data_IF_348499282925
#
_entry.id   IF_348499282925
#
_cell.length_a   1.000
_cell.length_b   1.000
_cell.length_c   1.000
_cell.angle_alpha   90.00
_cell.angle_beta   90.00
_cell.angle_gamma   90.00
#
_symmetry.space_group_name_H-M   'P 1'
#
loop_
_entity.id
_entity.type
_entity.pdbx_description
1 polymer ?
#
# COMPACT_ATOMS: atom_id res chain seq x y z
N UNK A 1 10.55 -42.37 -54.29
CA UNK A 1 10.77 -42.00 -52.93
C UNK A 1 12.06 -40.26 -52.90
N UNK A 2 12.70 -40.42 -54.04
CA UNK A 2 13.90 -39.84 -54.90
C UNK A 2 13.36 -38.27 -54.67
N UNK A 3 12.17 -38.07 -55.20
CA UNK A 3 11.43 -36.78 -55.67
C UNK A 3 11.13 -35.78 -54.28
N UNK A 4 10.72 -36.72 -52.72
CA UNK A 4 10.32 -35.63 -52.03
C UNK A 4 11.11 -35.48 -51.74
N UNK A 5 12.69 -35.85 -51.30
CA UNK A 5 13.80 -35.29 -50.70
C UNK A 5 14.34 -34.04 -51.28
N UNK A 6 14.35 -33.73 -52.58
CA UNK A 6 14.65 -32.79 -53.03
C UNK A 6 13.92 -31.32 -53.17
N UNK A 7 12.60 -31.25 -52.53
CA UNK A 7 11.59 -30.18 -52.57
C UNK A 7 11.53 -29.96 -50.93
N UNK A 8 11.98 -30.61 -50.02
CA UNK A 8 12.76 -30.48 -48.70
C UNK A 8 13.56 -29.45 -48.33
N UNK A 9 14.79 -29.81 -48.97
CA UNK A 9 15.74 -29.38 -48.86
C UNK A 9 16.24 -28.22 -49.37
N UNK A 10 15.13 -27.76 -50.38
CA UNK A 10 15.00 -26.36 -51.14
C UNK A 10 14.04 -25.07 -50.38
N UNK A 11 13.19 -25.97 -49.29
CA UNK A 11 12.15 -25.17 -48.40
C UNK A 11 13.01 -24.63 -47.13
N UNK A 12 14.10 -25.24 -46.90
CA UNK A 12 14.56 -25.18 -45.57
C UNK A 12 15.96 -24.48 -45.66
N UNK A 13 16.51 -24.29 -47.24
CA UNK A 13 17.46 -22.73 -47.24
C UNK A 13 16.44 -21.30 -47.79
N UNK A 14 15.59 -21.64 -47.76
CA UNK A 14 15.26 -20.21 -48.35
C UNK A 14 14.74 -19.89 -46.72
N UNK A 15 14.48 -20.51 -45.56
CA UNK A 15 13.90 -20.19 -44.43
C UNK A 15 15.06 -19.45 -44.07
N UNK A 16 16.25 -20.40 -44.04
CA UNK A 16 17.09 -19.27 -43.03
C UNK A 16 17.27 -18.46 -43.60
N UNK A 17 17.63 -17.95 -44.69
CA UNK A 17 17.77 -16.92 -46.13
C UNK A 17 16.92 -15.67 -45.07
N UNK A 18 15.44 -15.75 -44.84
CA UNK A 18 14.94 -15.18 -43.84
C UNK A 18 15.09 -14.65 -42.78
N UNK A 19 15.48 -16.00 -41.71
CA UNK A 19 15.77 -15.60 -40.68
C UNK A 19 17.00 -14.64 -40.76
N UNK A 20 18.19 -14.91 -41.76
CA UNK A 20 18.85 -13.78 -41.46
C UNK A 20 18.67 -13.02 -42.02
N UNK A 21 17.91 -12.33 -42.94
CA UNK A 21 17.74 -10.73 -43.76
C UNK A 21 16.91 -10.74 -42.44
N UNK A 22 16.05 -11.21 -41.68
CA UNK A 22 15.25 -10.36 -40.70
C UNK A 22 16.05 -10.09 -39.28
N UNK A 23 17.47 -10.61 -39.26
CA UNK A 23 18.16 -10.90 -38.40
C UNK A 23 19.34 -9.86 -38.31
N UNK A 24 18.79 -9.68 -39.49
CA UNK A 24 19.96 -8.35 -40.04
C UNK A 24 19.22 -6.40 -40.38
N UNK A 25 17.87 -6.50 -40.61
CA UNK A 25 16.62 -6.10 -40.43
C UNK A 25 16.71 -5.73 -38.79
N UNK A 26 16.98 -6.24 -37.96
CA UNK A 26 16.34 -6.31 -36.23
C UNK A 26 18.00 -5.47 -36.17
N UNK A 27 19.00 -6.01 -36.40
CA UNK A 27 20.42 -5.44 -36.49
C UNK A 27 20.40 -4.08 -36.55
N UNK A 28 19.76 -3.29 -38.22
CA UNK A 28 19.80 -1.96 -37.86
C UNK A 28 18.88 -1.23 -37.51
N UNK A 29 17.95 -1.71 -37.28
CA UNK A 29 16.93 -0.90 -36.40
C UNK A 29 17.42 -0.99 -34.65
N UNK A 30 18.43 -1.04 -34.56
CA UNK A 30 19.17 -1.33 -33.17
C UNK A 30 20.23 -0.26 -33.11
N UNK A 31 20.34 0.46 -34.10
CA UNK A 31 21.33 2.56 -34.14
C UNK A 31 20.54 3.47 -33.96
N UNK A 32 19.38 3.24 -33.39
CA UNK A 32 18.52 4.67 -32.94
C UNK A 32 19.62 4.81 -32.04
N UNK A 33 19.94 6.25 -32.53
CA UNK A 33 20.73 6.92 -31.67
C UNK A 33 19.66 7.41 -30.86
N UNK A 34 20.58 7.45 -29.33
CA UNK A 34 19.84 7.77 -28.48
C UNK A 34 20.15 9.38 -28.28
N UNK A 35 18.90 10.02 -29.08
CA UNK A 35 18.82 11.54 -28.95
C UNK A 35 18.63 11.48 -27.35
N UNK A 36 19.48 12.21 -26.93
CA UNK A 36 18.84 13.12 -26.03
C UNK A 36 17.46 13.77 -25.64
N UNK A 37 16.57 13.31 -25.21
CA UNK A 37 15.44 13.82 -24.76
C UNK A 37 15.25 14.84 -23.80
N UNK A 38 15.49 16.14 -24.62
CA UNK A 38 15.32 17.45 -23.53
C UNK A 38 13.43 17.48 -23.36
N UNK A 39 13.11 17.20 -22.36
CA UNK A 39 11.73 17.61 -21.92
C UNK A 39 11.74 19.20 -21.21
N UNK A 40 11.05 19.93 -21.78
CA UNK A 40 11.06 21.40 -21.28
C UNK A 40 9.48 21.34 -20.32
N UNK A 41 9.56 21.87 -18.94
CA UNK A 41 8.56 21.82 -17.80
C UNK A 41 7.96 23.26 -16.85
N UNK A 42 7.04 23.45 -17.07
CA UNK A 42 6.96 24.48 -16.15
C UNK A 42 6.13 24.12 -15.09
N UNK A 43 6.47 25.03 -14.09
CA UNK A 43 6.13 24.57 -12.80
C UNK A 43 4.76 23.62 -12.54
N UNK A 44 3.94 23.85 -13.18
CA UNK A 44 2.33 23.21 -13.04
C UNK A 44 2.18 22.22 -13.56
N UNK A 45 3.63 22.01 -14.91
CA UNK A 45 3.46 20.50 -15.16
C UNK A 45 3.98 19.45 -13.81
N UNK A 46 5.65 20.46 -13.72
CA UNK A 46 6.04 19.64 -12.74
C UNK A 46 5.63 19.12 -11.29
N UNK A 47 4.37 19.69 -11.00
CA UNK A 47 3.01 19.54 -9.86
C UNK A 47 2.94 18.59 -10.15
N UNK A 48 1.95 18.30 -11.45
CA UNK A 48 1.12 17.73 -11.86
C UNK A 48 1.67 16.07 -11.94
N UNK A 49 2.78 16.36 -12.52
CA UNK A 49 3.88 15.11 -12.79
C UNK A 49 3.96 14.40 -11.10
N UNK A 50 4.65 15.07 -10.54
CA UNK A 50 4.96 14.42 -9.04
C UNK A 50 4.00 14.37 -8.07
N UNK A 51 2.68 14.87 -8.43
CA UNK A 51 1.39 14.46 -7.82
C UNK A 51 0.88 13.35 -8.15
N UNK A 52 1.20 12.91 -9.32
CA UNK A 52 1.06 11.54 -10.34
C UNK A 52 1.72 10.21 -10.17
N UNK A 53 3.20 10.92 -10.00
CA UNK A 53 4.12 9.83 -10.20
C UNK A 53 5.14 9.65 -9.11
N UNK A 54 5.53 10.87 -8.52
CA UNK A 54 6.22 10.32 -7.14
C UNK A 54 6.18 9.56 -6.37
N UNK A 55 7.33 9.24 -5.99
CA UNK A 55 7.55 7.50 -4.90
C UNK A 55 6.93 8.19 -3.60
N UNK A 56 6.44 9.72 -3.29
CA UNK A 56 5.85 10.29 -1.88
C UNK A 56 4.71 10.25 -2.30
N UNK A 57 4.16 11.01 -3.34
CA UNK A 57 2.80 10.79 -3.80
C UNK A 57 2.03 9.37 -4.03
N UNK A 58 2.79 8.20 -4.37
CA UNK A 58 2.23 6.99 -4.34
C UNK A 58 2.02 6.48 -2.74
N UNK A 59 3.03 6.27 -1.93
CA UNK A 59 3.32 6.17 -0.71
C UNK A 59 1.81 6.75 -0.04
N UNK A 60 1.43 8.00 -0.43
CA UNK A 60 0.65 8.38 0.34
C UNK A 60 -0.81 7.95 0.06
N UNK A 61 -0.62 7.74 -1.57
CA UNK A 61 -1.99 7.20 -2.20
C UNK A 61 -2.58 5.81 -1.44
N UNK A 62 -1.41 4.91 -1.51
CA UNK A 62 -1.13 3.57 -0.72
C UNK A 62 -1.88 3.57 0.59
N UNK A 63 -1.15 4.43 1.49
CA UNK A 63 -1.41 4.71 2.99
C UNK A 63 -2.97 5.60 2.95
N UNK A 64 -3.35 6.01 1.83
CA UNK A 64 -5.23 6.48 1.73
C UNK A 64 -5.67 4.99 1.27
N UNK A 65 -5.37 4.22 0.58
CA UNK A 65 -6.15 3.19 0.29
C UNK A 65 -6.06 2.01 1.09
N UNK A 66 -5.39 1.74 2.27
CA UNK A 66 -4.88 0.89 3.16
C UNK A 66 -6.18 1.18 4.04
N UNK A 67 -6.24 3.17 4.34
CA UNK A 67 -7.25 3.40 5.27
C UNK A 67 -8.71 3.01 5.19
N UNK A 68 -8.91 3.72 3.50
CA UNK A 68 -10.28 3.30 3.04
C UNK A 68 -10.68 1.34 2.84
N UNK A 69 -10.17 0.95 3.28
CA UNK A 69 -10.07 -0.54 2.98
C UNK A 69 -10.12 -1.14 4.96
N UNK A 70 -9.78 -0.75 5.36
CA UNK A 70 -9.90 -0.65 7.07
C UNK A 70 -10.80 -0.12 7.12
N UNK A 71 -11.48 0.88 6.99
CA UNK A 71 -12.90 1.42 6.95
C UNK A 71 -13.89 0.50 6.28
N UNK A 72 -13.69 -0.11 4.89
CA UNK A 72 -14.60 -0.82 4.87
C UNK A 72 -14.45 -2.19 5.46
N UNK A 73 -13.76 -2.64 5.74
CA UNK A 73 -13.85 -3.71 6.67
C UNK A 73 -14.53 -3.64 8.18
N UNK A 74 -14.36 -2.12 8.80
CA UNK A 74 -14.59 -2.05 10.23
C UNK A 74 -16.35 -2.11 9.56
N UNK A 75 -16.62 -1.71 8.24
CA UNK A 75 -18.51 -1.66 8.24
C UNK A 75 -18.47 -2.59 7.73
N UNK A 76 -17.94 -3.75 7.36
CA UNK A 76 -18.25 -5.15 7.08
C UNK A 76 -18.51 -5.98 8.50
N UNK A 77 -18.09 -5.49 9.67
CA UNK A 77 -18.33 -6.25 11.19
C UNK A 77 -19.32 -6.06 11.76
N UNK A 78 -20.00 -5.13 10.90
CA UNK A 78 -21.75 -4.95 11.81
C UNK A 78 -22.88 -5.64 10.07
N UNK A 79 -22.59 -6.37 9.60
CA UNK A 79 -22.71 -7.19 8.09
C UNK A 79 -22.77 -8.63 9.20
N UNK A 80 -23.97 -9.58 8.84
CA UNK A 80 -23.52 -11.42 8.82
C UNK A 80 -22.61 -11.86 8.26
N UNK A 81 -21.65 -12.23 9.45
CA UNK A 81 -20.51 -13.42 9.00
C UNK A 81 -21.08 -14.49 8.75
N UNK A 82 -20.87 -15.72 7.66
CA UNK A 82 -20.74 -16.61 7.32
C UNK A 82 -19.82 -17.53 7.61
N UNK A 83 -19.40 -18.88 8.62
CA UNK A 83 -18.40 -19.48 8.91
C UNK A 83 -18.84 -21.20 8.32
N UNK A 84 -18.27 -21.88 7.48
CA UNK A 84 -17.68 -22.67 7.46
C UNK A 84 -16.95 -23.87 7.93
N UNK A 85 -17.09 -24.50 8.91
CA UNK A 85 -15.49 -25.25 9.90
C UNK A 85 -15.97 -27.06 9.46
N UNK A 86 -14.80 -27.32 9.37
CA UNK A 86 -14.61 -28.92 9.47
C UNK A 86 -13.09 -29.29 10.04
N UNK A 87 -13.61 -30.05 11.43
CA UNK A 87 -12.25 -30.33 12.26
C UNK A 87 -12.58 -31.91 12.21
N UNK A 88 -11.83 -32.84 11.34
CA UNK A 88 -11.41 -34.37 11.52
C UNK A 88 -10.33 -34.41 12.73
N UNK A 89 -10.60 -35.68 13.34
CA UNK A 89 -9.83 -36.01 14.96
C UNK A 89 -9.87 -37.39 14.43
N UNK A 90 -8.69 -37.99 14.69
CA UNK A 90 -8.78 -39.23 14.50
C UNK A 90 -7.90 -39.64 16.20
N UNK A 91 -8.60 -40.61 16.96
CA UNK A 91 -8.66 -40.49 18.41
C UNK A 91 -8.31 -42.10 18.45
N UNK A 92 -6.93 -42.68 19.42
CA UNK A 92 -6.82 -44.37 18.89
C UNK A 92 -6.13 -44.27 20.59
N UNK A 93 -6.84 -44.62 21.67
CA UNK A 93 -6.28 -44.32 22.71
C UNK A 93 -6.97 -46.12 23.43
N UNK A 94 -6.15 -46.19 24.54
CA UNK A 94 -6.84 -47.35 25.36
C UNK A 94 -7.67 -46.81 26.38
N UNK A 95 -8.92 -47.16 26.71
CA UNK A 95 -9.32 -46.81 27.53
C UNK A 95 -9.78 -47.76 28.68
N UNK A 96 -8.98 -47.83 30.13
CA UNK A 96 -9.11 -48.77 31.36
C UNK A 96 -10.79 -48.23 31.82
N UNK A 97 -11.55 -48.82 31.64
CA UNK A 97 -12.77 -49.29 32.22
C UNK A 97 -12.96 -50.20 33.65
N UNK A 98 -13.34 -50.12 34.85
CA UNK A 98 -13.39 -50.36 36.03
C UNK A 98 -14.82 -51.45 35.90
N UNK A 99 -14.88 -52.11 35.97
CA UNK A 99 -16.24 -52.96 36.14
C UNK A 99 -17.12 -52.71 37.88
N UNK A 100 -18.16 -53.53 37.58
CA UNK A 100 -18.63 -53.33 39.19
C UNK A 100 -18.15 -54.78 40.28
N UNK A 101 -16.94 -55.51 39.65
CA UNK A 101 -16.65 -56.59 40.41
C UNK A 101 -15.21 -56.01 40.92
N UNK A 102 -14.88 -54.86 40.39
CA UNK A 102 -13.68 -54.09 40.66
C UNK A 102 -12.27 -54.64 39.84
N UNK A 103 -12.96 -55.47 38.73
CA UNK A 103 -11.70 -55.61 37.22
C UNK A 103 -11.80 -54.57 36.75
N UNK A 104 -10.36 -54.53 36.17
CA UNK A 104 -10.13 -53.47 35.04
C UNK A 104 -10.02 -54.06 33.75
N UNK A 105 -10.85 -53.56 32.65
CA UNK A 105 -10.91 -53.94 31.16
C UNK A 105 -10.40 -52.86 30.75
N UNK A 106 -9.31 -53.07 29.99
CA UNK A 106 -8.63 -52.06 28.36
C UNK A 106 -9.65 -52.14 27.22
N UNK A 107 -10.47 -51.31 26.83
CA UNK A 107 -11.02 -50.98 25.44
C UNK A 107 -9.91 -49.99 24.77
N UNK A 108 -9.67 -50.92 23.50
CA UNK A 108 -9.49 -49.81 22.55
C UNK A 108 -9.97 -49.42 21.82
N UNK A 109 -10.02 -48.06 21.72
CA UNK A 109 -10.97 -46.91 21.00
C UNK A 109 -10.27 -46.82 19.93
N UNK A 110 -10.51 -46.77 19.00
CA UNK A 110 -10.09 -46.03 17.30
C UNK A 110 -10.91 -45.53 16.59
N UNK A 111 -11.06 -43.86 16.39
CA UNK A 111 -12.59 -43.63 15.87
C UNK A 111 -11.73 -42.65 15.20
N UNK A 112 -12.79 -42.11 14.11
CA UNK A 112 -12.28 -40.39 13.61
C UNK A 112 -13.95 -39.81 13.96
N UNK A 113 -13.37 -38.75 14.13
CA UNK A 113 -14.54 -37.75 14.29
C UNK A 113 -14.46 -36.86 13.31
N UNK A 114 -15.17 -36.58 12.50
CA UNK A 114 -15.53 -35.65 11.93
C UNK A 114 -16.58 -34.30 12.42
N UNK A 115 -16.03 -33.34 12.22
CA UNK A 115 -17.01 -32.14 12.56
C UNK A 115 -17.73 -31.39 11.39
N UNK A 116 -18.36 -30.75 10.99
CA UNK A 116 -19.06 -29.93 9.86
C UNK A 116 -20.03 -29.50 10.36
N UNK A 117 -19.63 -27.84 10.66
CA UNK A 117 -20.34 -26.51 11.26
C UNK A 117 -20.40 -25.49 10.14
N UNK A 118 -21.69 -25.27 10.00
CA UNK A 118 -22.31 -23.53 9.07
C UNK A 118 -22.82 -22.67 10.17
N UNK A 119 -22.02 -21.56 10.50
CA UNK A 119 -22.44 -20.74 11.53
C UNK A 119 -22.78 -19.47 10.87
N UNK A 120 -24.18 -18.73 10.85
CA UNK A 120 -24.30 -17.45 10.61
C UNK A 120 -23.96 -16.17 12.27
N UNK A 121 -23.23 -15.50 12.16
CA UNK A 121 -23.27 -14.75 12.79
C UNK A 121 -23.59 -13.10 12.87
N UNK A 122 -24.41 -12.53 13.72
CA UNK A 122 -24.53 -11.38 13.35
C UNK A 122 -24.19 -10.36 14.62
N UNK A 123 -23.61 -9.41 14.77
CA UNK A 123 -22.84 -8.19 15.84
C UNK A 123 -23.75 -7.47 16.14
N UNK A 124 -24.33 -7.61 17.50
CA UNK A 124 -25.31 -6.10 17.97
C UNK A 124 -24.49 -4.72 18.15
N UNK A 125 -24.22 -3.95 18.20
CA UNK A 125 -23.22 -3.20 18.03
C UNK A 125 -23.75 -2.13 19.02
N UNK A 126 -25.14 -1.68 19.77
CA UNK A 126 -25.77 -1.37 20.99
C UNK A 126 -25.36 -2.31 22.21
N UNK A 127 -25.24 -3.44 22.59
CA UNK A 127 -25.39 -4.30 23.21
C UNK A 127 -23.97 -4.04 23.33
N UNK A 128 -23.34 -5.03 22.41
CA UNK A 128 -21.96 -5.30 22.40
C UNK A 128 -21.95 -6.69 22.26
N UNK A 129 -23.06 -7.73 22.19
CA UNK A 129 -23.73 -9.04 21.77
C UNK A 129 -23.33 -9.63 20.51
N UNK A 130 -23.48 -10.66 20.09
CA UNK A 130 -23.76 -11.32 19.02
C UNK A 130 -24.82 -12.30 18.97
N UNK A 131 -25.64 -12.20 17.94
CA UNK A 131 -26.62 -12.59 17.48
C UNK A 131 -25.91 -14.14 16.53
N UNK A 132 -26.14 -15.66 16.79
CA UNK A 132 -26.07 -16.53 15.53
C UNK A 132 -26.83 -17.93 15.59
N UNK A 133 -26.88 -18.54 14.18
CA UNK A 133 -27.62 -19.25 14.09
C UNK A 133 -26.41 -20.26 13.34
N UNK A 134 -27.04 -21.72 13.90
CA UNK A 134 -25.85 -22.69 13.45
C UNK A 134 -26.09 -23.97 12.86
N UNK A 135 -25.55 -24.97 12.16
CA UNK A 135 -26.14 -25.88 11.77
C UNK A 135 -25.09 -27.04 12.24
N UNK A 136 -24.98 -27.67 12.58
CA UNK A 136 -23.71 -28.93 13.08
C UNK A 136 -24.02 -30.26 12.65
N UNK A 137 -22.63 -31.06 12.16
CA UNK A 137 -23.41 -32.42 11.82
C UNK A 137 -21.90 -32.93 12.65
N UNK A 138 -21.95 -34.07 13.12
CA UNK A 138 -20.78 -34.54 13.58
C UNK A 138 -20.89 -36.30 12.84
N UNK A 139 -19.91 -36.78 12.34
CA UNK A 139 -19.77 -37.92 12.19
C UNK A 139 -18.79 -38.86 12.96
N UNK A 140 -18.83 -39.87 13.55
CA UNK A 140 -17.92 -40.97 14.16
C UNK A 140 -18.08 -42.31 13.58
N UNK A 141 -16.91 -42.62 13.04
CA UNK A 141 -16.57 -43.60 12.92
C UNK A 141 -15.30 -44.30 13.32
N UNK A 142 -16.38 -45.42 14.27
CA UNK A 142 -15.43 -46.62 15.29
C UNK A 142 -15.12 -47.65 14.47
N UNK A 143 -13.85 -47.79 14.16
CA UNK A 143 -13.36 -49.02 13.35
C UNK A 143 -13.25 -50.26 13.83
N UNK A 144 -13.19 -50.53 15.62
CA UNK A 144 -12.91 -51.36 16.17
C UNK A 144 -14.34 -52.41 15.92
N UNK A 145 -15.16 -51.64 16.07
CA UNK A 145 -16.66 -52.55 15.21
C UNK A 145 -17.74 -52.09 14.01
N UNK A 146 -16.65 -51.62 13.32
CA UNK A 146 -17.67 -50.73 12.52
C UNK A 146 -18.67 -50.03 12.31
N UNK A 147 -18.75 -49.41 13.34
CA UNK A 147 -20.07 -48.58 13.21
C UNK A 147 -19.51 -47.06 12.66
N UNK A 148 -20.97 -46.21 12.21
CA UNK A 148 -20.50 -45.16 11.73
C UNK A 148 -21.95 -44.70 12.67
N UNK A 149 -22.09 -43.55 13.29
CA UNK A 149 -23.02 -43.16 13.95
C UNK A 149 -22.64 -41.46 13.97
N UNK A 150 -23.99 -40.73 13.66
CA UNK A 150 -24.27 -39.18 13.26
C UNK A 150 -24.80 -38.69 14.64
N UNK A 151 -24.45 -37.42 14.87
CA UNK A 151 -24.68 -36.21 15.78
C UNK A 151 -25.18 -35.15 15.03
N UNK A 152 -26.24 -34.49 14.88
CA UNK A 152 -26.43 -33.65 14.25
C UNK A 152 -27.24 -32.72 14.56
N UNK A 153 -27.06 -31.22 14.96
CA UNK A 153 -28.12 -29.99 15.14
C UNK A 153 -28.20 -29.33 14.47
N UNK A 154 -29.32 -29.72 13.60
CA UNK A 154 -29.95 -28.89 12.23
C UNK A 154 -29.64 -27.35 12.10
N UNK A 155 -30.38 -27.13 13.58
CA UNK A 155 -30.45 -25.98 14.15
C UNK A 155 -30.10 -25.14 15.29
N UNK A 156 -29.69 -24.26 15.45
CA UNK A 156 -29.36 -23.54 16.66
C UNK A 156 -29.24 -22.80 16.49
N UNK A 157 -29.88 -21.81 17.80
CA UNK A 157 -30.13 -19.84 17.57
C UNK A 157 -29.53 -19.75 18.91
N UNK A 158 -28.84 -18.72 18.88
CA UNK A 158 -28.15 -18.13 20.07
C UNK A 158 -28.16 -17.01 20.04
N UNK A 159 -27.35 -16.48 21.52
CA UNK A 159 -26.96 -15.06 22.07
C UNK A 159 -26.32 -15.33 22.83
N UNK A 160 -25.00 -13.96 22.87
CA UNK A 160 -23.96 -14.04 23.46
C UNK A 160 -23.53 -12.69 23.44
N UNK A 161 -23.55 -12.29 25.03
CA UNK A 161 -23.48 -10.78 25.17
C UNK A 161 -22.44 -10.87 26.74
N UNK A 162 -21.52 -10.37 26.67
CA UNK A 162 -21.06 -9.52 27.97
C UNK A 162 -21.57 -8.70 29.05
N UNK A 163 -22.05 -8.66 30.06
CA UNK A 163 -23.12 -8.14 30.40
C UNK A 163 -22.68 -6.79 31.15
N UNK A 164 -21.28 -6.66 31.54
CA UNK A 164 -20.50 -5.65 32.25
C UNK A 164 -19.15 -5.60 31.61
N UNK A 165 -19.06 -5.73 30.40
CA UNK A 165 -18.04 -5.69 29.93
C UNK A 165 -18.03 -4.30 28.91
N UNK A 166 -16.70 -4.12 28.41
CA UNK A 166 -16.28 -3.57 27.29
C UNK A 166 -17.18 -3.30 26.12
N UNK A 167 -17.75 -2.47 25.45
CA UNK A 167 -18.37 -2.68 23.94
C UNK A 167 -17.65 -1.99 22.95
N UNK A 168 -16.47 -2.82 22.63
CA UNK A 168 -15.55 -2.38 21.31
C UNK A 168 -16.69 -1.47 20.24
N UNK A 169 -17.73 -2.80 19.64
CA UNK A 169 -18.31 -1.99 18.36
C UNK A 169 -18.98 -0.51 18.52
N UNK A 170 -19.57 -0.56 20.00
CA UNK A 170 -20.01 0.91 19.94
C UNK A 170 -19.05 2.04 20.00
N UNK A 171 -17.89 1.73 20.35
CA UNK A 171 -16.64 2.48 20.77
C UNK A 171 -15.85 2.72 18.97
N UNK A 172 -15.76 1.53 18.06
CA UNK A 172 -15.08 1.46 17.17
C UNK A 172 -16.47 1.98 16.30
N UNK A 173 -17.32 2.02 16.35
CA UNK A 173 -18.84 3.07 15.11
C UNK A 173 -18.42 4.79 15.87
N UNK A 174 -17.97 5.47 16.67
CA UNK A 174 -17.37 6.40 16.86
C UNK A 174 -16.38 6.81 16.25
N UNK A 175 -15.42 6.46 16.81
CA UNK A 175 -13.93 6.38 16.28
C UNK A 175 -13.41 6.38 14.90
N UNK A 176 -14.01 4.90 14.31
CA UNK A 176 -13.54 4.27 12.87
C UNK A 176 -14.17 5.88 12.21
N UNK A 177 -15.43 6.46 11.93
CA UNK A 177 -15.73 7.20 10.98
C UNK A 177 -14.60 8.93 10.78
N UNK A 178 -14.28 8.94 11.89
CA UNK A 178 -13.17 10.04 12.64
C UNK A 178 -11.74 9.64 12.01
N UNK A 179 -11.23 8.45 11.95
CA UNK A 179 -10.03 7.89 11.64
C UNK A 179 -10.27 8.39 9.66
N UNK A 180 -11.11 7.94 9.61
CA UNK A 180 -11.26 7.98 8.15
C UNK A 180 -11.26 8.99 6.95
N UNK A 181 -12.13 10.31 7.90
CA UNK A 181 -11.85 12.14 7.70
C UNK A 181 -10.35 12.16 8.09
N UNK A 182 -9.76 12.01 9.02
CA UNK A 182 -8.44 11.85 9.10
C UNK A 182 -7.29 11.76 8.00
N UNK A 183 -7.44 9.93 7.82
CA UNK A 183 -6.79 9.87 6.84
C UNK A 183 -6.80 10.77 5.21
N UNK A 184 -8.09 11.01 5.00
CA UNK A 184 -8.27 11.21 3.89
C UNK A 184 -7.62 12.93 3.87
N UNK A 185 -7.73 13.53 5.07
CA UNK A 185 -7.27 15.28 5.22
C UNK A 185 -5.54 15.13 4.87
N UNK A 186 -5.00 14.25 5.55
CA UNK A 186 -3.69 13.42 6.09
C UNK A 186 -3.28 13.24 4.39
N UNK A 187 -3.95 12.28 3.62
CA UNK A 187 -3.88 12.14 2.04
C UNK A 187 -3.73 13.42 1.53
N UNK A 188 -4.61 14.29 1.52
CA UNK A 188 -4.66 15.94 1.08
C UNK A 188 -3.50 16.86 1.43
N UNK A 189 -2.85 16.55 2.46
CA UNK A 189 -1.63 17.71 2.95
C UNK A 189 -0.56 16.73 1.95
N UNK A 190 -0.12 15.59 2.51
CA UNK A 190 0.53 14.99 1.54
C UNK A 190 0.98 15.43 0.50
N UNK A 191 -0.27 15.53 -0.58
CA UNK A 191 0.15 15.98 -1.98
C UNK A 191 0.43 17.30 -1.89
N UNK A 192 -0.33 18.44 -0.95
CA UNK A 192 0.65 19.81 -0.84
C UNK A 192 1.39 19.73 -0.57
N UNK A 193 2.18 18.67 0.73
CA UNK A 193 3.65 18.68 0.70
C UNK A 193 4.60 18.56 -0.59
N UNK A 194 3.81 17.80 -1.18
CA UNK A 194 4.90 17.15 -2.64
C UNK A 194 4.76 18.36 -3.65
N UNK A 195 3.90 18.38 -3.78
CA UNK A 195 3.36 20.03 -4.37
C UNK A 195 4.41 21.58 -3.89
N UNK A 196 4.68 21.66 -2.78
CA UNK A 196 5.87 22.26 -2.34
C UNK A 196 7.39 22.18 -2.53
N UNK A 197 7.62 20.52 -1.97
CA UNK A 197 8.71 20.53 -2.47
C UNK A 197 9.03 20.22 -4.02
N UNK A 198 8.29 20.05 -4.85
CA UNK A 198 8.54 20.22 -5.80
C UNK A 198 8.82 21.59 -6.73
N UNK A 199 8.33 22.44 -6.00
CA UNK A 199 8.59 24.33 -6.06
C UNK A 199 9.69 24.14 -6.08
N UNK A 200 10.10 24.24 -4.97
CA UNK A 200 11.30 24.34 -4.41
C UNK A 200 12.85 23.66 -5.11
N UNK A 201 12.61 22.48 -5.65
CA UNK A 201 13.51 21.66 -6.56
C UNK A 201 13.26 22.42 -7.89
N UNK A 202 12.36 22.72 -8.34
CA UNK A 202 12.28 23.83 -9.87
C UNK A 202 12.97 24.71 -9.94
N UNK A 203 12.55 25.62 -8.85
CA UNK A 203 13.51 26.83 -8.63
C UNK A 203 14.84 26.39 -8.42
N UNK A 204 15.04 25.34 -7.56
CA UNK A 204 16.18 25.05 -7.28
C UNK A 204 17.46 24.86 -8.68
N UNK A 205 17.01 23.85 -9.72
CA UNK A 205 17.10 23.76 -11.18
C UNK A 205 17.18 25.17 -11.85
N UNK A 206 16.54 25.81 -11.73
CA UNK A 206 16.18 27.28 -12.70
C UNK A 206 17.26 27.74 -11.86
N UNK A 207 17.35 28.47 -10.89
CA UNK A 207 18.43 29.09 -10.46
C UNK A 207 20.12 29.06 -10.98
N UNK A 208 20.50 27.06 -10.98
CA UNK A 208 21.07 26.48 -11.84
C UNK A 208 21.80 26.51 -12.88
N UNK A 209 20.45 26.62 -13.92
CA UNK A 209 20.40 26.75 -14.93
C UNK A 209 21.08 28.45 -15.30
N UNK A 210 20.30 29.13 -14.78
CA UNK A 210 20.60 30.93 -15.17
C UNK A 210 21.72 31.02 -14.71
N UNK A 211 22.62 30.30 -13.11
CA UNK A 211 23.77 30.04 -13.31
C UNK A 211 24.44 30.06 -13.96
N UNK A 212 24.51 28.86 -14.81
CA UNK A 212 25.27 28.21 -15.90
C UNK A 212 25.51 29.22 -16.97
N UNK A 213 23.95 29.72 -17.21
CA UNK A 213 24.18 30.52 -18.64
C UNK A 213 25.06 32.23 -18.42
N UNK A 214 25.37 32.49 -16.99
CA UNK A 214 25.38 33.79 -16.46
C UNK A 214 27.20 33.43 -16.49
N UNK A 215 27.62 31.87 -16.05
CA UNK A 215 29.17 31.38 -15.90
C UNK A 215 29.94 31.83 -17.59
N UNK A 216 28.89 30.84 -18.55
CA UNK A 216 29.04 30.99 -19.96
C UNK A 216 29.43 32.27 -20.28
N UNK A 217 28.50 33.06 -20.22
CA UNK A 217 28.52 34.74 -20.42
C UNK A 217 30.03 35.05 -20.41
N UNK A 218 30.29 34.81 -18.98
CA UNK A 218 31.34 35.36 -18.33
C UNK A 218 32.67 34.98 -18.90
N UNK A 219 32.74 33.38 -19.00
CA UNK A 219 33.82 32.71 -19.98
C UNK A 219 34.04 33.21 -21.61
N UNK A 220 32.95 33.50 -21.76
CA UNK A 220 32.91 34.18 -23.47
C UNK A 220 33.98 35.74 -23.56
N UNK A 221 33.22 36.18 -22.84
CA UNK A 221 33.65 37.80 -22.29
C UNK A 221 34.85 37.68 -22.00
N UNK A 222 35.75 36.62 -21.09
CA UNK A 222 37.16 36.50 -20.53
C UNK A 222 37.88 36.02 -21.63
N UNK A 223 37.31 35.72 -22.40
CA UNK A 223 38.19 34.44 -23.53
C UNK A 223 38.19 35.95 -24.58
N UNK A 224 37.56 36.39 -24.60
CA UNK A 224 37.32 37.79 -25.49
C UNK A 224 38.37 38.31 -25.20
N UNK A 225 38.27 39.02 -24.49
CA UNK A 225 39.61 40.29 -23.28
C UNK A 225 41.06 39.53 -23.56
N UNK A 226 40.86 38.20 -23.44
CA UNK A 226 42.05 37.26 -23.63
C UNK A 226 42.99 37.13 -24.72
N UNK A 227 41.91 37.23 -26.02
CA UNK A 227 42.31 37.22 -27.75
C UNK A 227 42.57 38.59 -27.96
N UNK A 228 42.27 39.56 -27.14
CA UNK A 228 42.66 41.15 -27.51
C UNK A 228 44.25 41.66 -26.70
N UNK A 229 44.46 40.94 -25.41
CA UNK A 229 45.65 40.86 -25.20
C UNK A 229 46.46 40.33 -25.84
N UNK A 230 46.16 39.18 -26.08
CA UNK A 230 47.65 38.32 -26.87
C UNK A 230 47.76 39.19 -28.34
N UNK A 231 46.52 39.70 -29.07
CA UNK A 231 46.97 40.46 -30.09
C UNK A 231 47.69 41.75 -29.64
N UNK A 232 47.91 42.49 -28.96
CA UNK A 232 48.36 43.41 -28.47
C UNK A 232 49.94 43.38 -27.72
N UNK A 233 50.18 41.78 -27.11
CA UNK A 233 51.35 41.60 -26.43
C UNK A 233 51.93 41.02 -27.89
N UNK A 234 51.71 40.52 -29.10
CA UNK A 234 52.12 40.54 -29.81
C UNK A 234 52.82 41.86 -31.01
N UNK A 235 51.81 42.84 -30.66
CA UNK A 235 52.66 43.96 -31.10
C UNK A 235 53.56 45.05 -30.39
N UNK A 236 53.30 44.16 -29.41
CA UNK A 236 54.22 44.77 -28.50
C UNK A 236 53.80 45.85 -27.10
N UNK A 237 52.18 46.60 -27.42
CA UNK A 237 51.32 47.16 -27.09
C UNK A 237 51.38 46.87 -25.36
N UNK A 238 51.16 45.34 -24.84
CA UNK A 238 51.46 45.47 -22.86
C UNK A 238 52.41 44.32 -22.99
N UNK A 239 52.79 44.10 -22.04
CA UNK A 239 53.82 43.50 -21.03
C UNK A 239 53.21 42.04 -20.51
N UNK A 240 53.74 40.75 -20.77
CA UNK A 240 53.44 39.46 -20.45
C UNK A 240 52.89 39.40 -18.93
N UNK A 241 53.12 39.88 -18.08
CA UNK A 241 51.81 39.90 -16.77
C UNK A 241 50.52 40.38 -17.12
N UNK A 242 50.40 41.63 -17.74
CA UNK A 242 49.17 41.81 -18.18
C UNK A 242 48.30 40.84 -19.12
N UNK A 243 49.17 39.82 -19.71
CA UNK A 243 48.35 38.99 -20.50
C UNK A 243 48.21 37.65 -19.70
N UNK A 244 49.25 37.53 -19.23
CA UNK A 244 49.04 36.31 -18.34
C UNK A 244 47.92 36.68 -17.08
N UNK A 245 47.64 37.61 -16.57
CA UNK A 245 46.72 38.23 -15.83
C UNK A 245 45.15 37.82 -16.49
N UNK A 246 45.02 38.09 -17.82
CA UNK A 246 44.16 37.82 -18.44
C UNK A 246 43.61 36.16 -18.54
N UNK A 247 44.70 35.72 -19.18
CA UNK A 247 45.12 34.11 -19.18
C UNK A 247 44.52 33.13 -17.72
N UNK A 248 44.75 34.09 -16.58
CA UNK A 248 44.34 33.25 -15.48
C UNK A 248 42.93 33.77 -15.23
N UNK A 249 42.29 34.62 -15.40
CA UNK A 249 40.72 34.69 -15.47
C UNK A 249 40.64 34.35 -16.74
N UNK A 250 40.51 33.83 -17.71
CA UNK A 250 39.85 33.25 -18.72
C UNK A 250 39.91 31.79 -17.94
N UNK A 251 41.02 31.39 -17.20
CA UNK A 251 40.90 29.68 -17.04
C UNK A 251 40.13 29.84 -15.71
N UNK A 252 40.25 30.69 -14.51
CA UNK A 252 38.88 31.03 -13.82
C UNK A 252 37.69 30.62 -14.60
N UNK A 253 37.29 32.06 -15.21
CA UNK A 253 35.93 31.77 -15.64
C UNK A 253 35.13 30.00 -16.83
N UNK A 254 36.51 29.37 -16.92
CA UNK A 254 36.16 27.98 -17.66
C UNK A 254 35.97 27.43 -16.47
N UNK A 255 36.42 27.07 -15.27
CA UNK A 255 36.30 26.28 -13.80
C UNK A 255 35.31 26.64 -13.25
N UNK A 256 34.95 28.09 -13.49
CA UNK A 256 33.32 28.56 -13.30
C UNK A 256 32.02 28.00 -13.55
N UNK A 257 32.38 28.11 -15.11
CA UNK A 257 31.79 27.02 -15.83
C UNK A 257 31.18 25.11 -15.76
N UNK A 258 32.43 24.76 -15.93
CA UNK A 258 32.50 23.41 -15.10
C UNK A 258 31.72 23.41 -13.92
N UNK A 259 32.18 23.63 -13.23
CA UNK A 259 31.23 23.50 -11.97
C UNK A 259 29.89 24.15 -11.80
N UNK A 260 29.42 25.24 -12.80
CA UNK A 260 28.29 25.51 -12.34
C UNK A 260 27.29 24.09 -13.78
N UNK A 261 28.25 23.69 -14.38
CA UNK A 261 27.67 22.50 -15.17
C UNK A 261 27.46 21.19 -14.45
N UNK A 262 28.18 20.98 -13.45
CA UNK A 262 28.10 19.88 -12.36
C UNK A 262 26.49 20.19 -11.56
N UNK A 263 26.98 21.68 -11.24
CA UNK A 263 25.52 21.68 -10.01
C UNK A 263 24.10 21.82 -11.19
N UNK A 264 24.14 22.19 -11.78
CA UNK A 264 23.14 21.83 -13.22
C UNK A 264 22.68 20.51 -13.61
N UNK A 265 23.40 19.27 -13.25
CA UNK A 265 23.49 17.93 -13.38
C UNK A 265 23.14 17.34 -11.88
N UNK A 266 23.47 17.92 -11.21
CA UNK A 266 22.98 17.93 -9.54
C UNK A 266 21.49 17.58 -9.10
N UNK A 267 21.59 19.32 -9.66
CA UNK A 267 20.11 19.59 -9.11
C UNK A 267 18.94 18.97 -10.54
N UNK A 268 19.27 18.78 -11.23
CA UNK A 268 18.50 17.96 -12.60
C UNK A 268 18.40 16.59 -12.18
N UNK A 269 19.29 16.09 -11.47
CA UNK A 269 19.03 14.56 -11.07
C UNK A 269 17.88 14.88 -9.95
N UNK A 270 18.17 15.41 -9.04
CA UNK A 270 17.42 15.40 -7.91
C UNK A 270 15.78 15.39 -8.27
N UNK A 271 15.38 16.23 -9.21
CA UNK A 271 14.27 16.88 -9.48
C UNK A 271 13.81 15.62 -10.15
N UNK A 272 14.70 14.77 -11.05
CA UNK A 272 13.91 13.64 -11.70
C UNK A 272 13.67 12.74 -11.05
N UNK A 273 14.58 12.48 -9.87
CA UNK A 273 14.51 11.30 -8.83
C UNK A 273 13.58 11.55 -8.09
N UNK A 274 12.91 12.70 -7.75
CA UNK A 274 11.79 13.49 -7.38
C UNK A 274 10.39 13.30 -7.89
N UNK A 275 10.35 13.89 -8.95
CA UNK A 275 9.33 12.89 -9.99
C UNK A 275 9.05 12.02 -10.27
N UNK A 276 9.92 10.99 -10.07
CA UNK A 276 9.56 9.43 -10.83
C UNK A 276 10.24 9.32 -11.88
N UNK A 277 10.79 10.07 -12.32
CA UNK A 277 11.18 10.23 -14.17
C UNK A 277 12.21 9.09 -14.12
N UNK A 278 12.34 7.72 -14.58
CA UNK A 278 13.08 6.96 -14.72
C UNK A 278 14.01 6.84 -15.46
N UNK A 279 14.12 7.60 -16.47
CA UNK A 279 14.79 7.70 -17.76
C UNK A 279 15.86 8.90 -17.81
N UNK A 280 16.52 8.69 -18.68
CA UNK A 280 18.09 9.66 -18.12
C UNK A 280 17.18 10.41 -19.74
N UNK A 281 17.03 11.41 -19.29
CA UNK A 281 16.55 12.90 -20.05
C UNK A 281 16.52 13.73 -19.24
N UNK A 282 17.16 14.69 -20.32
CA UNK A 282 17.85 16.14 -20.14
C UNK A 282 16.11 17.26 -19.54
N UNK A 283 16.45 17.91 -18.28
CA UNK A 283 15.06 18.21 -18.00
C UNK A 283 15.70 19.82 -18.06
N UNK A 284 14.95 20.69 -18.67
CA UNK A 284 15.00 22.27 -18.67
C UNK A 284 14.02 22.94 -18.50
N UNK A 285 13.98 23.73 -17.38
CA UNK A 285 13.05 24.35 -16.37
C UNK A 285 12.56 25.90 -16.96
N UNK A 286 11.38 26.18 -16.96
CA UNK A 286 10.55 27.37 -17.07
C UNK A 286 9.74 27.75 -16.46
N UNK A 287 10.85 28.68 -15.34
CA UNK A 287 10.30 29.42 -14.19
C UNK A 287 8.97 30.67 -15.22
N UNK A 288 7.89 31.04 -14.52
CA UNK A 288 7.04 31.99 -14.73
C UNK A 288 7.21 33.31 -14.57
N UNK A 289 7.28 34.17 -15.33
CA UNK A 289 7.84 35.69 -15.39
C UNK A 289 7.58 36.79 -14.50
N UNK A 290 5.70 35.88 -14.51
CA UNK A 290 4.51 36.91 -13.34
C UNK A 290 4.75 36.42 -12.17
N UNK A 291 5.23 37.21 -11.12
CA UNK A 291 5.15 36.80 -9.98
C UNK A 291 3.26 37.51 -9.32
N UNK A 292 2.65 36.31 -8.75
CA UNK A 292 1.42 36.21 -8.61
C UNK A 292 1.21 37.32 -7.12
N UNK A 293 0.47 38.56 -7.68
CA UNK A 293 0.28 39.66 -6.15
C UNK A 293 -0.71 39.92 -5.98
N UNK A 294 -0.55 38.49 -4.25
CA UNK A 294 -2.01 38.45 -3.68
C UNK A 294 -1.36 38.29 -1.81
N UNK A 295 -2.45 39.23 -1.97
CA UNK A 295 -2.52 39.16 0.17
C UNK A 295 -3.11 38.01 0.70
N UNK A 296 -2.42 37.62 2.14
CA UNK A 296 -3.09 36.47 2.56
C UNK A 296 -4.02 36.73 4.25
N UNK A 297 -5.14 37.11 4.11
CA UNK A 297 -5.45 37.45 5.35
C UNK A 297 -5.44 36.46 6.46
N UNK A 298 -5.04 36.81 7.66
CA UNK A 298 -4.56 36.00 8.35
C UNK A 298 -5.46 34.94 9.17
N UNK A 299 -7.06 35.75 9.17
CA UNK A 299 -7.88 34.68 9.70
C UNK A 299 -8.65 34.30 8.53
N UNK A 300 -8.27 34.09 6.99
CA UNK A 300 -8.82 33.21 5.98
C UNK A 300 -7.70 32.29 5.90
N UNK A 301 -6.90 32.28 6.17
CA UNK A 301 -5.59 30.99 6.21
C UNK A 301 -5.68 30.67 7.46
N UNK A 302 -6.18 31.14 8.40
CA UNK A 302 -6.33 29.94 10.20
C UNK A 302 -7.75 29.09 9.57
N UNK A 303 -8.47 29.91 9.44
CA UNK A 303 -10.23 29.10 8.76
C UNK A 303 -9.40 27.64 7.81
N UNK A 304 -8.85 28.23 6.85
CA UNK A 304 -8.65 26.73 6.06
C UNK A 304 -7.64 26.29 6.37
N UNK A 305 -6.78 26.23 7.51
CA UNK A 305 -6.11 25.72 8.04
C UNK A 305 -6.57 24.46 9.00
N UNK A 306 -7.50 24.91 9.45
CA UNK A 306 -8.50 24.07 10.44
C UNK A 306 -9.47 23.64 9.83
N UNK A 307 -10.00 23.47 8.64
CA UNK A 307 -11.01 23.16 7.26
C UNK A 307 -10.09 21.86 6.88
N UNK A 308 -8.97 22.21 6.75
CA UNK A 308 -8.31 21.41 5.69
C UNK A 308 -7.16 20.48 6.08
N UNK A 309 -6.60 21.02 7.34
CA UNK A 309 -5.78 20.30 8.14
C UNK A 309 -6.15 19.12 8.81
N UNK A 310 -5.52 18.09 8.83
CA UNK A 310 -5.46 16.56 9.92
C UNK A 310 -5.99 16.64 11.59
N UNK A 311 -5.28 17.56 11.93
CA UNK A 311 -4.86 17.71 13.38
C UNK A 311 -6.40 17.84 14.03
N UNK A 312 -7.33 18.57 13.91
CA UNK A 312 -8.79 18.59 14.48
C UNK A 312 -9.19 17.15 14.78
N UNK A 313 -8.92 16.11 13.43
CA UNK A 313 -9.75 15.20 13.33
C UNK A 313 -8.64 14.45 14.37
N UNK A 314 -7.19 14.59 14.20
CA UNK A 314 -6.70 13.93 15.02
C UNK A 314 -6.75 13.84 16.49
N UNK A 315 -7.08 15.40 17.03
CA UNK A 315 -7.19 15.22 18.74
C UNK A 315 -8.77 14.72 18.64
N UNK A 316 -9.59 14.71 18.19
CA UNK A 316 -11.36 14.39 18.29
C UNK A 316 -10.91 12.63 18.19
N UNK A 317 -10.39 11.95 17.64
CA UNK A 317 -9.67 10.79 17.56
C UNK A 317 -9.01 10.28 18.72
N UNK A 318 -8.41 10.95 19.34
CA UNK A 318 -7.40 10.53 20.14
C UNK A 318 -8.58 10.57 21.72
N UNK A 319 -8.98 11.83 21.68
CA UNK A 319 -9.67 12.16 22.77
C UNK A 319 -10.77 11.11 22.96
N UNK A 320 -11.52 10.15 21.89
CA UNK A 320 -12.40 9.57 21.60
C UNK A 320 -11.58 8.02 22.23
N UNK A 321 -10.40 7.88 21.52
CA UNK A 321 -9.76 6.71 22.00
C UNK A 321 -9.57 6.59 23.04
N UNK A 322 -9.05 7.81 23.97
CA UNK A 322 -8.56 7.90 25.16
C UNK A 322 -9.79 7.53 26.73
N UNK A 323 -11.06 7.74 25.82
CA UNK A 323 -12.04 7.64 26.47
C UNK A 323 -12.81 6.33 26.37
N UNK A 324 -12.11 5.76 25.48
CA UNK A 324 -12.53 4.11 25.01
C UNK A 324 -11.77 3.25 26.26
N UNK A 325 -10.31 3.69 25.94
CA UNK A 325 -9.38 3.10 26.63
C UNK A 325 -9.93 3.04 27.97
N UNK A 326 -10.24 4.03 28.82
CA UNK A 326 -10.86 4.52 30.23
C UNK A 326 -11.84 3.54 30.70
N UNK A 327 -12.62 3.53 29.66
CA UNK A 327 -14.15 2.59 29.97
C UNK A 327 -13.73 1.56 29.60
N UNK A 328 -12.82 0.56 28.57
CA UNK A 328 -12.10 -0.69 28.73
C UNK A 328 -11.56 -0.82 29.86
N UNK A 329 -10.42 0.00 30.64
CA UNK A 329 -10.17 -0.47 32.04
C UNK A 329 -10.69 -0.42 33.03
N UNK A 330 -12.17 0.12 32.90
CA UNK A 330 -13.11 0.14 34.01
C UNK A 330 -13.54 -1.32 33.89
N UNK A 331 -14.18 -1.26 33.15
CA UNK A 331 -15.04 -2.87 32.39
C UNK A 331 -13.97 -4.38 33.14
N UNK A 332 -12.62 -3.89 32.49
CA UNK A 332 -12.14 -5.24 33.13
C UNK A 332 -11.47 -4.74 34.84
N UNK A 333 -11.74 -3.94 35.70
CA UNK A 333 -11.46 -4.04 37.03
C UNK A 333 -12.52 -4.25 37.61
N UNK A 334 -13.65 -4.56 37.04
CA UNK A 334 -15.01 -4.87 37.08
C UNK A 334 -15.64 -6.33 37.29
N UNK A 335 -17.12 -6.23 37.85
CA UNK A 335 -17.53 -7.27 37.52
C UNK A 335 -17.52 -8.09 36.41
N UNK A 336 -17.39 -9.29 35.89
CA UNK A 336 -17.28 -9.75 35.09
C UNK A 336 -18.41 -11.13 34.70
N UNK A 337 -19.32 -10.65 34.12
CA UNK A 337 -20.48 -12.03 33.91
C UNK A 337 -20.95 -11.78 32.13
N UNK A 338 -20.82 -13.22 31.64
CA UNK A 338 -21.49 -13.57 30.47
C UNK A 338 -22.80 -14.38 30.20
N UNK A 339 -23.32 -13.40 29.64
CA UNK A 339 -25.22 -14.28 29.38
C UNK A 339 -24.57 -14.82 27.69
N UNK A 340 -25.06 -16.23 27.55
CA UNK A 340 -24.91 -17.13 26.43
C UNK A 340 -26.42 -17.70 27.00
N UNK A 341 -26.73 -17.95 25.75
CA UNK A 341 -28.56 -18.40 25.51
C UNK A 341 -28.25 -18.70 24.13
N UNK A 342 -28.61 -19.95 24.13
CA UNK A 342 -28.61 -20.49 22.80
C UNK A 342 -30.18 -22.00 23.08
N UNK A 343 -30.60 -21.93 21.90
CA UNK A 343 -32.33 -22.63 21.58
C UNK A 343 -31.99 -23.53 20.66
N UNK A 344 -32.10 -25.38 20.65
CA UNK A 344 -31.58 -26.18 19.34
C UNK A 344 -32.44 -26.99 19.72
N UNK A 345 -32.52 -27.75 18.56
CA UNK A 345 -33.11 -28.90 18.20
C UNK A 345 -31.57 -30.16 17.66
N UNK A 346 -31.71 -31.56 18.36
CA UNK A 346 -30.55 -32.12 18.40
C UNK A 346 -31.33 -33.47 17.69
N UNK A 347 -30.20 -34.39 17.50
CA UNK A 347 -30.48 -35.96 16.79
C UNK A 347 -29.36 -36.44 17.16
N UNK A 348 -29.09 -37.67 17.50
CA UNK A 348 -28.12 -38.83 17.27
C UNK A 348 -28.66 -40.20 16.44
N UNK A 349 -28.03 -40.63 15.58
CA UNK A 349 -28.56 -42.09 15.13
C UNK A 349 -27.71 -42.43 13.66
N UNK A 350 -27.75 -43.43 13.57
CA UNK A 350 -26.68 -44.84 12.38
C UNK A 350 -27.02 -43.68 10.45
N UNK A 351 -28.10 -42.32 10.54
CA UNK A 351 -28.02 -41.58 9.40
C UNK A 351 -27.90 -40.29 9.58
N UNK A 352 -27.09 -39.48 8.68
CA UNK A 352 -26.83 -37.71 9.31
C UNK A 352 -28.36 -37.12 9.71
N UNK A 353 -29.13 -37.65 8.92
CA UNK A 353 -30.66 -36.91 9.10
C UNK A 353 -32.13 -38.37 9.08
N UNK A 354 -32.53 -38.16 10.35
CA UNK A 354 -33.91 -38.82 10.44
C UNK A 354 -34.60 -37.77 10.59
N UNK A 355 -36.26 -38.05 10.30
CA UNK A 355 -36.97 -37.04 10.78
C UNK A 355 -38.29 -37.58 11.68
N UNK A 356 -38.20 -37.89 12.78
CA UNK A 356 -39.12 -38.96 13.12
C UNK A 356 -39.47 -38.24 14.30
N UNK A 357 -38.93 -37.02 15.13
CA UNK A 357 -39.67 -36.51 16.05
C UNK A 357 -38.69 -35.29 16.43
N UNK A 358 -39.56 -33.80 16.95
CA UNK A 358 -39.03 -32.62 17.08
C UNK A 358 -39.22 -32.57 18.71
N UNK A 359 -38.60 -33.21 19.26
CA UNK A 359 -38.46 -33.11 20.84
C UNK A 359 -37.32 -31.76 21.08
N UNK A 360 -37.86 -30.52 22.20
CA UNK A 360 -37.45 -29.71 22.03
C UNK A 360 -36.38 -29.33 23.49
N UNK A 361 -35.15 -29.75 23.47
CA UNK A 361 -34.33 -29.45 25.31
C UNK A 361 -33.64 -27.95 25.18
N UNK A 362 -34.77 -26.99 25.66
CA UNK A 362 -34.04 -26.13 26.25
C UNK A 362 -32.92 -26.18 27.80
N UNK A 363 -32.00 -25.53 26.78
CA UNK A 363 -30.93 -25.71 27.73
C UNK A 363 -30.71 -24.09 28.15
N UNK A 364 -30.64 -23.62 29.31
CA UNK A 364 -30.01 -22.34 29.68
C UNK A 364 -28.87 -22.52 30.31
N UNK A 365 -27.80 -21.59 30.23
CA UNK A 365 -26.43 -22.10 31.16
C UNK A 365 -26.20 -20.34 31.34
N UNK A 366 -27.03 -20.08 32.56
CA UNK A 366 -25.71 -18.71 33.46
C UNK A 366 -24.68 -18.85 33.94
#
# INVERSE_FOLDING_TARGET
MARILIIRKHKTNNMKRYYILAFYILFIAGTATAQEETISLTLQQAIEIAQEHSPQAQAARHTYRAAYWNYRFFRANYLPSVTLSSSPNLNREINKITQPDGTNQFVKQNQLSTDLSLKINQNVWFTGGSFFIKTTTQRIDEFENDLTAYNTQPIVVGYEQSLFGYNSLKWNRRIEPIRYREARKTYSEALELVSSQTSTLFFNLATAQTNLDIATSNHASADTLYRYAEGRYNIGTINENEMLQLEINKLTEETNVMNARIEVEDQMQTLRSFLGINREVNLRVIPDDEIPNFEIPMQEALHLAFKNSPEPETYERLKMESRSELASAKANAGLKADLYVQFGLSQTGNKPVSYTHLTLPTILRV
#
